data_IF_682783737992
#
_entry.id   IF_682783737992
#
_cell.length_a   1.000
_cell.length_b   1.000
_cell.length_c   1.000
_cell.angle_alpha   90.00
_cell.angle_beta   90.00
_cell.angle_gamma   90.00
#
_symmetry.space_group_name_H-M   'P 1'
#
loop_
_entity.id
_entity.type
_entity.pdbx_description
1 polymer ?
#
# COMPACT_ATOMS: atom_id res chain seq x y z
N UNK A 1 6.43 -39.02 39.73
CA UNK A 1 7.44 -37.95 38.54
C UNK A 1 7.00 -38.31 37.21
N UNK A 2 7.18 -36.59 36.64
CA UNK A 2 7.23 -36.53 35.58
C UNK A 2 7.43 -34.90 35.51
N UNK A 3 8.47 -34.88 34.55
CA UNK A 3 9.47 -33.98 34.22
C UNK A 3 9.37 -33.50 33.18
N UNK A 4 8.55 -32.03 32.54
CA UNK A 4 8.86 -31.14 31.68
C UNK A 4 9.87 -31.37 30.77
N UNK A 5 10.14 -31.23 29.58
CA UNK A 5 11.31 -30.20 28.83
C UNK A 5 10.89 -29.85 27.14
N UNK A 6 10.82 -28.77 27.27
CA UNK A 6 10.73 -28.07 25.76
C UNK A 6 11.42 -28.31 24.61
N UNK A 7 10.96 -28.38 23.29
CA UNK A 7 12.11 -27.94 22.29
C UNK A 7 11.29 -27.03 21.50
N UNK A 8 11.10 -25.99 21.03
CA UNK A 8 11.46 -25.37 20.47
C UNK A 8 12.44 -25.23 19.09
N UNK A 9 11.02 -25.10 18.18
CA UNK A 9 11.17 -24.87 16.59
C UNK A 9 11.95 -23.49 16.29
N UNK A 10 13.14 -23.32 16.49
CA UNK A 10 13.60 -21.49 15.43
C UNK A 10 13.34 -22.57 14.20
N UNK A 11 12.90 -22.18 13.05
CA UNK A 11 12.80 -21.92 11.80
C UNK A 11 12.70 -20.41 11.12
N UNK A 12 13.42 -19.59 11.63
CA UNK A 12 13.09 -17.85 10.20
C UNK A 12 15.16 -17.74 10.28
N UNK A 13 14.88 -18.62 9.01
CA UNK A 13 16.26 -18.69 7.96
C UNK A 13 15.93 -19.27 6.48
N UNK A 14 14.87 -18.35 5.70
CA UNK A 14 15.65 -19.02 4.10
C UNK A 14 15.43 -17.92 3.72
N UNK A 15 16.28 -16.80 3.09
CA UNK A 15 15.78 -15.83 1.78
C UNK A 15 15.20 -16.73 0.63
N UNK A 16 13.98 -16.12 -0.04
CA UNK A 16 13.33 -16.78 -1.07
C UNK A 16 14.86 -16.00 -1.95
N UNK A 17 15.67 -16.71 -3.00
CA UNK A 17 16.02 -15.67 -4.18
C UNK A 17 15.06 -15.74 -5.80
N UNK A 18 14.85 -14.31 -5.31
CA UNK A 18 13.73 -13.81 -6.21
C UNK A 18 14.40 -13.71 -7.58
N UNK A 19 14.18 -14.88 -8.58
CA UNK A 19 15.13 -14.42 -10.04
C UNK A 19 13.59 -13.82 -10.50
N UNK A 20 14.44 -12.36 -11.10
CA UNK A 20 13.79 -11.75 -11.63
C UNK A 20 13.72 -11.70 -13.20
N UNK A 21 12.43 -12.60 -13.84
CA UNK A 21 12.66 -12.61 -14.97
C UNK A 21 12.87 -11.19 -15.85
N UNK A 22 13.89 -11.47 -16.53
CA UNK A 22 13.92 -10.26 -17.61
C UNK A 22 12.98 -10.14 -18.24
N UNK A 23 11.82 -9.13 -18.76
CA UNK A 23 10.91 -8.74 -19.90
C UNK A 23 9.76 -9.72 -19.52
N UNK A 24 8.28 -9.71 -18.78
CA UNK A 24 7.62 -9.88 -18.59
C UNK A 24 6.69 -8.77 -19.31
N UNK A 25 5.97 -8.90 -20.00
CA UNK A 25 4.99 -8.33 -20.69
C UNK A 25 3.76 -7.30 -19.86
N UNK A 26 4.06 -6.91 -18.70
CA UNK A 26 3.40 -6.95 -17.35
C UNK A 26 2.43 -5.55 -18.18
N UNK A 27 1.68 -5.14 -17.35
CA UNK A 27 0.41 -3.45 -17.76
C UNK A 27 1.80 -2.79 -17.34
N UNK A 28 2.10 -1.32 -18.17
CA UNK A 28 3.06 -0.47 -17.76
C UNK A 28 2.51 -0.12 -16.64
N UNK A 29 2.93 0.36 -15.32
CA UNK A 29 2.85 1.03 -14.33
C UNK A 29 3.80 2.16 -14.10
N UNK A 30 3.99 2.61 -15.32
CA UNK A 30 4.43 4.00 -15.46
C UNK A 30 3.74 5.00 -15.83
N UNK A 31 2.83 6.24 -15.03
CA UNK A 31 2.22 6.79 -15.96
C UNK A 31 3.19 8.00 -16.60
N UNK A 32 2.15 8.22 -17.56
CA UNK A 32 3.31 9.20 -19.03
C UNK A 32 3.45 10.52 -17.82
N UNK A 33 3.33 10.67 -16.93
CA UNK A 33 3.77 12.10 -16.01
C UNK A 33 4.45 11.71 -14.90
N UNK A 34 5.30 10.49 -15.36
CA UNK A 34 5.84 9.19 -13.55
C UNK A 34 7.31 10.66 -12.89
N UNK A 35 7.76 11.49 -13.44
CA UNK A 35 8.65 12.33 -13.26
C UNK A 35 8.00 13.54 -12.47
N UNK A 36 6.91 14.68 -13.19
CA UNK A 36 6.49 14.73 -12.11
C UNK A 36 5.13 14.31 -10.99
N UNK A 37 5.31 12.85 -11.18
CA UNK A 37 4.30 12.48 -10.01
C UNK A 37 5.50 11.85 -8.95
N UNK A 38 6.54 11.95 -9.05
CA UNK A 38 7.63 11.19 -8.26
C UNK A 38 8.17 12.44 -7.35
N UNK A 39 8.36 13.93 -8.28
CA UNK A 39 8.37 14.87 -7.75
C UNK A 39 7.04 15.54 -6.67
N UNK A 40 6.18 15.02 -6.81
CA UNK A 40 4.79 15.51 -6.04
C UNK A 40 5.29 14.89 -4.92
N UNK A 41 5.24 13.56 -4.93
CA UNK A 41 5.41 12.71 -3.90
C UNK A 41 6.56 13.31 -2.76
N UNK A 42 7.76 13.48 -3.15
CA UNK A 42 8.57 14.32 -3.05
C UNK A 42 8.70 15.35 -2.16
N UNK A 43 8.34 16.60 -2.45
CA UNK A 43 7.51 17.30 -1.69
C UNK A 43 7.36 16.90 -0.26
N UNK A 44 6.59 16.04 -0.25
CA UNK A 44 6.00 15.56 1.40
C UNK A 44 6.72 14.83 2.34
N UNK A 45 8.17 14.65 1.80
CA UNK A 45 9.47 14.19 2.63
C UNK A 45 8.68 12.76 3.36
N UNK A 46 7.76 12.36 2.62
CA UNK A 46 6.58 10.74 3.23
C UNK A 46 7.94 9.56 3.39
N UNK A 47 8.40 9.30 2.31
CA UNK A 47 9.39 8.25 1.85
C UNK A 47 9.99 7.95 2.55
N UNK A 48 10.21 6.86 3.93
CA UNK A 48 11.07 6.89 4.34
C UNK A 48 11.32 7.41 6.08
N UNK A 49 9.98 8.25 5.94
CA UNK A 49 9.57 8.72 7.54
C UNK A 49 9.33 7.76 8.26
N UNK A 50 9.44 8.33 9.95
CA UNK A 50 9.15 7.12 10.96
C UNK A 50 7.54 7.03 10.65
N UNK A 51 7.10 6.09 11.52
CA UNK A 51 5.39 5.89 12.02
C UNK A 51 4.53 7.13 12.49
N UNK A 52 3.69 7.40 12.09
CA UNK A 52 2.64 8.54 12.59
C UNK A 52 1.58 8.12 12.74
N UNK A 53 0.75 8.39 13.98
CA UNK A 53 -0.37 7.81 14.53
C UNK A 53 -1.59 8.32 13.71
N UNK A 54 -1.44 9.48 13.29
CA UNK A 54 -2.30 9.44 12.15
C UNK A 54 -3.23 8.55 11.31
N UNK A 55 -1.84 8.07 10.16
CA UNK A 55 -1.33 6.83 9.60
C UNK A 55 -2.14 5.93 10.09
N UNK A 56 -1.73 5.34 11.35
CA UNK A 56 -2.10 4.07 11.60
C UNK A 56 -3.46 3.86 12.50
N UNK A 57 -3.94 5.07 12.69
CA UNK A 57 -5.40 4.96 13.15
C UNK A 57 -6.80 4.59 11.74
N UNK A 58 -6.26 5.52 10.90
CA UNK A 58 -6.72 5.40 9.33
C UNK A 58 -6.41 3.60 9.10
N UNK A 59 -5.30 3.55 8.83
CA UNK A 59 -5.65 1.73 8.64
C UNK A 59 -6.37 0.86 9.25
N UNK A 60 -6.68 1.26 10.61
CA UNK A 60 -7.21 0.53 11.69
C UNK A 60 -8.57 0.53 11.95
N UNK A 61 -9.23 1.93 11.27
CA UNK A 61 -10.56 1.78 10.77
C UNK A 61 -10.58 1.44 9.36
N UNK A 62 -9.79 1.46 8.53
CA UNK A 62 -10.00 0.68 7.45
C UNK A 62 -10.39 -1.06 7.58
N UNK A 63 -9.74 -1.69 8.26
CA UNK A 63 -9.81 -2.94 8.70
C UNK A 63 -11.30 -2.99 9.26
N UNK A 64 -11.35 -1.97 10.35
CA UNK A 64 -12.87 -2.28 11.00
C UNK A 64 -13.92 -2.00 10.06
N UNK A 65 -13.86 -1.11 9.29
CA UNK A 65 -14.85 -0.42 8.55
C UNK A 65 -15.49 -1.58 7.48
N UNK A 66 -14.27 -2.35 6.99
CA UNK A 66 -14.65 -3.01 5.92
C UNK A 66 -14.58 -4.54 6.11
N UNK A 67 -14.36 -4.80 7.55
CA UNK A 67 -13.96 -6.34 8.10
C UNK A 67 -13.16 -7.03 7.28
N UNK A 68 -12.30 -6.52 6.76
CA UNK A 68 -10.69 -7.45 6.19
C UNK A 68 -9.87 -7.10 7.54
N UNK A 69 -9.04 -8.23 7.13
CA UNK A 69 -7.97 -8.49 8.25
C UNK A 69 -6.99 -7.08 8.20
N UNK A 70 -6.71 -7.10 6.72
CA UNK A 70 -5.44 -6.64 6.02
C UNK A 70 -6.02 -5.03 5.61
N UNK A 71 -4.92 -3.70 5.98
CA UNK A 71 -5.20 -2.70 5.16
C UNK A 71 -3.97 -2.10 5.47
N UNK A 72 -3.64 -1.23 4.34
CA UNK A 72 -1.98 -0.68 3.54
C UNK A 72 -2.24 1.11 3.62
N UNK A 73 -1.84 1.92 4.40
CA UNK A 73 -1.16 2.74 3.58
C UNK A 73 0.18 3.11 2.63
N UNK A 74 -0.02 3.53 1.29
CA UNK A 74 1.37 3.28 0.67
C UNK A 74 1.57 4.35 -0.54
N UNK A 75 3.03 4.46 -0.25
CA UNK A 75 3.92 5.53 -1.57
C UNK A 75 4.02 5.05 -2.68
N UNK A 76 4.14 5.22 -4.14
CA UNK A 76 4.48 4.87 -4.98
C UNK A 76 5.90 5.33 -5.40
N UNK A 77 6.86 5.20 -5.54
CA UNK A 77 8.22 5.47 -5.45
C UNK A 77 8.77 5.50 -7.35
N UNK A 78 9.69 5.90 -7.73
CA UNK A 78 10.37 5.82 -8.92
C UNK A 78 10.44 3.98 -9.23
N UNK A 79 11.36 3.10 -8.26
CA UNK A 79 11.40 2.05 -8.39
C UNK A 79 10.67 1.07 -7.33
N UNK A 80 10.27 1.69 -6.29
CA UNK A 80 9.62 1.12 -5.13
C UNK A 80 8.36 1.64 -4.63
N UNK A 81 7.31 0.33 -4.01
CA UNK A 81 6.32 1.30 -3.40
C UNK A 81 6.67 0.87 -1.54
N UNK A 82 6.82 2.28 -1.33
CA UNK A 82 6.92 2.52 0.41
C UNK A 82 5.60 2.35 1.18
N UNK A 83 5.65 1.19 2.03
CA UNK A 83 4.82 1.29 3.26
C UNK A 83 4.56 2.10 3.97
N UNK A 84 4.00 2.99 4.15
CA UNK A 84 3.83 4.48 5.61
C UNK A 84 2.91 3.92 6.73
N UNK A 85 1.82 3.08 6.66
CA UNK A 85 1.57 2.42 7.77
C UNK A 85 0.04 1.25 7.00
N UNK A 86 0.40 0.18 8.58
CA UNK A 86 -0.51 -1.14 8.16
C UNK A 86 -1.07 -1.62 8.96
N UNK A 87 -1.69 -2.34 9.04
CA UNK A 87 -2.83 -3.51 9.64
C UNK A 87 -3.31 -4.68 9.53
N UNK A 88 -2.04 -5.98 9.58
CA UNK A 88 -2.23 -7.31 9.59
C UNK A 88 -1.34 -8.04 8.62
N UNK A 89 -0.31 -6.77 8.43
CA UNK A 89 0.95 -7.03 7.97
C UNK A 89 1.95 -6.74 8.57
N UNK A 90 2.90 -7.56 9.53
CA UNK A 90 3.33 -7.01 10.11
C UNK A 90 5.06 -7.08 9.43
N UNK A 91 6.24 -6.12 9.69
CA UNK A 91 7.46 -6.67 9.01
C UNK A 91 7.29 -6.24 7.35
N UNK A 92 6.55 -5.28 6.92
CA UNK A 92 6.19 -5.08 5.45
C UNK A 92 6.84 -3.49 5.41
N UNK A 93 8.08 -2.97 4.98
CA UNK A 93 8.29 -1.73 4.59
C UNK A 93 8.35 -0.87 3.72
N UNK A 94 8.13 -2.03 2.49
CA UNK A 94 8.22 -1.79 1.10
C UNK A 94 8.53 -2.75 -0.01
N UNK A 95 7.64 -2.96 -1.30
CA UNK A 95 7.58 -3.82 -2.39
C UNK A 95 8.22 -3.65 -3.64
N UNK A 96 9.06 -4.03 -4.35
CA UNK A 96 9.45 -3.42 -5.87
C UNK A 96 8.14 -2.84 -6.38
N UNK A 97 7.96 -2.26 -7.07
CA UNK A 97 7.13 -1.34 -8.32
C UNK A 97 6.43 -2.09 -8.89
N UNK A 98 7.25 -2.88 -9.66
CA UNK A 98 6.71 -3.66 -10.36
C UNK A 98 6.27 -5.13 -10.23
N UNK A 99 5.82 -5.12 -8.80
CA UNK A 99 5.43 -6.33 -8.21
C UNK A 99 4.07 -6.38 -7.46
N UNK A 100 3.92 -4.69 -7.28
CA UNK A 100 2.53 -4.17 -6.51
C UNK A 100 1.58 -4.08 -7.00
N UNK A 101 0.38 -4.25 -6.49
CA UNK A 101 -0.82 -4.10 -6.97
C UNK A 101 -1.44 -2.65 -6.41
N UNK A 102 -0.54 -2.23 -5.62
CA UNK A 102 -0.85 -0.58 -5.14
C UNK A 102 -0.42 0.39 -6.56
N UNK A 103 0.67 -0.31 -7.45
CA UNK A 103 1.08 1.02 -7.89
C UNK A 103 -0.07 0.79 -9.40
N UNK A 104 -1.03 -0.58 -9.71
CA UNK A 104 -1.69 -0.95 -10.49
C UNK A 104 -3.12 -0.14 -10.36
N UNK A 105 -2.95 -0.03 -8.92
CA UNK A 105 -3.99 0.78 -8.16
C UNK A 105 -4.30 2.09 -8.43
N UNK A 106 -3.12 2.65 -8.69
CA UNK A 106 -2.88 4.00 -8.66
C UNK A 106 -2.66 4.74 -10.57
N UNK A 107 -2.84 3.68 -11.25
CA UNK A 107 -3.38 3.76 -12.40
C UNK A 107 -4.30 4.71 -12.90
N UNK A 108 -5.74 4.45 -11.85
CA UNK A 108 -6.93 4.81 -12.43
C UNK A 108 -6.94 6.05 -11.55
N UNK A 109 -8.35 7.10 -11.39
CA UNK A 109 -8.78 8.11 -10.34
C UNK A 109 -9.74 7.31 -9.64
N UNK A 110 -10.54 6.24 -10.09
CA UNK A 110 -11.40 5.30 -9.40
C UNK A 110 -10.76 4.02 -8.17
N UNK A 111 -11.34 3.63 -7.71
CA UNK A 111 -11.36 2.46 -7.18
C UNK A 111 -10.92 1.22 -7.45
N UNK A 112 -9.65 0.89 -7.80
CA UNK A 112 -9.38 -0.57 -8.28
C UNK A 112 -10.24 -1.59 -7.77
N UNK A 113 -10.69 -2.69 -7.98
CA UNK A 113 -11.39 -3.66 -6.69
C UNK A 113 -10.90 -5.06 -8.06
N UNK A 114 -10.31 -6.39 -7.05
CA UNK A 114 -10.51 -7.47 -7.20
C UNK A 114 -10.74 -8.25 -6.33
N UNK A 115 -12.35 -8.57 -6.72
CA UNK A 115 -13.26 -9.40 -6.34
C UNK A 115 -12.67 -10.68 -5.69
N UNK A 116 -12.13 -11.46 -6.80
CA UNK A 116 -10.68 -12.43 -7.05
C UNK A 116 -9.66 -11.50 -7.81
N UNK A 117 -8.36 -11.96 -6.71
CA UNK A 117 -7.09 -11.57 -7.22
C UNK A 117 -6.86 -13.07 -8.81
N UNK A 118 -6.66 -12.70 -9.91
CA UNK A 118 -7.00 -13.53 -10.89
C UNK A 118 -5.33 -14.09 -10.85
N UNK A 119 -5.22 -15.27 -10.49
CA UNK A 119 -3.62 -16.05 -10.48
C UNK A 119 -3.52 -16.63 -11.94
N UNK A 120 -4.42 -16.33 -12.98
CA UNK A 120 -4.21 -16.91 -13.99
C UNK A 120 -4.00 -15.74 -15.37
N UNK A 121 -4.23 -14.43 -15.05
CA UNK A 121 -3.84 -13.40 -15.91
C UNK A 121 -1.78 -13.11 -15.55
N UNK A 122 -1.24 -13.54 -16.51
CA UNK A 122 0.56 -12.94 -16.24
C UNK A 122 0.82 -11.91 -16.18
N UNK A 123 0.35 -10.67 -16.43
CA UNK A 123 0.28 -9.36 -16.27
C UNK A 123 -0.35 -8.96 -14.63
N UNK A 124 -1.48 -9.40 -14.38
CA UNK A 124 -1.35 -9.13 -12.99
C UNK A 124 -0.58 -10.10 -12.19
N UNK A 125 -0.17 -11.28 -12.22
CA UNK A 125 0.70 -12.38 -11.82
C UNK A 125 2.06 -11.13 -11.54
N UNK A 126 2.87 -10.97 -12.50
CA UNK A 126 3.90 -10.26 -12.43
C UNK A 126 3.74 -9.16 -11.48
N UNK A 127 2.21 -8.26 -11.35
CA UNK A 127 2.39 -6.98 -10.18
C UNK A 127 1.31 -7.23 -8.86
N UNK A 128 1.48 -8.88 -8.70
CA UNK A 128 0.37 -9.42 -7.39
C UNK A 128 1.55 -10.63 -7.27
N UNK A 129 2.34 -11.20 -7.28
CA UNK A 129 3.26 -12.22 -7.16
C UNK A 129 3.50 -12.42 -5.38
N UNK A 130 3.49 -11.05 -4.92
CA UNK A 130 3.42 -11.05 -3.15
C UNK A 130 2.27 -11.20 -2.59
N UNK A 131 1.25 -10.69 -3.32
CA UNK A 131 -0.32 -10.90 -2.48
C UNK A 131 -0.75 -12.13 -2.46
N UNK A 132 -0.18 -12.83 -3.85
CA UNK A 132 -0.34 -14.38 -4.34
C UNK A 132 0.19 -15.00 -3.32
N UNK A 133 1.24 -15.15 -2.97
CA UNK A 133 2.36 -15.94 -2.09
C UNK A 133 1.65 -15.78 -0.87
N UNK A 134 1.51 -14.52 0.04
CA UNK A 134 0.81 -14.41 1.08
C UNK A 134 -0.63 -14.56 1.16
N UNK A 135 -1.55 -15.40 0.37
CA UNK A 135 -2.60 -16.00 0.26
C UNK A 135 -3.99 -15.23 0.29
N UNK A 136 -3.54 -13.97 -0.27
CA UNK A 136 -4.82 -12.87 -0.64
C UNK A 136 -5.69 -13.22 -1.78
N UNK A 137 -6.76 -13.35 -1.49
CA UNK A 137 -7.79 -13.30 -2.49
C UNK A 137 -8.50 -12.33 -2.91
N UNK A 138 -8.66 -11.38 -2.54
CA UNK A 138 -9.17 -10.17 -2.70
C UNK A 138 -8.53 -8.93 -2.33
N UNK A 139 -8.56 -7.51 -3.14
CA UNK A 139 -7.69 -6.39 -3.05
C UNK A 139 -9.24 -5.24 -3.49
N UNK A 140 -8.89 -4.81 -2.60
CA UNK A 140 -9.49 -2.99 -3.20
C UNK A 140 -8.55 -2.02 -2.37
N UNK A 141 -8.46 -0.57 -3.96
CA UNK A 141 -7.27 0.17 -3.50
C UNK A 141 -8.05 1.34 -4.09
N UNK A 142 -7.14 2.41 -3.52
CA UNK A 142 -8.52 3.70 -3.90
C UNK A 142 -7.08 4.66 -4.15
N UNK A 143 -7.00 5.00 -4.88
CA UNK A 143 -5.80 6.34 -5.12
C UNK A 143 -5.23 7.08 -4.31
N UNK A 144 -3.88 7.59 -3.95
CA UNK A 144 -3.90 8.95 -3.08
C UNK A 144 -3.87 10.05 -4.60
N UNK A 145 -4.76 10.85 -4.89
CA UNK A 145 -4.71 12.06 -5.22
C UNK A 145 -4.31 13.67 -4.78
N UNK A 146 -3.72 13.95 -5.29
CA UNK A 146 -3.08 15.47 -4.38
C UNK A 146 -3.73 16.18 -4.79
N UNK A 147 -3.79 17.64 -4.26
CA UNK A 147 -4.12 18.85 -4.63
C UNK A 147 -3.94 19.05 -6.21
N UNK A 148 -2.98 18.84 -6.12
CA UNK A 148 -1.91 19.31 -7.89
C UNK A 148 -2.74 17.85 -8.97
N UNK A 149 -3.56 17.20 -8.71
CA UNK A 149 -3.96 16.22 -9.36
C UNK A 149 -2.63 15.09 -9.60
N UNK A 150 -1.77 14.94 -8.54
CA UNK A 150 -0.72 13.52 -9.05
C UNK A 150 -1.46 12.15 -7.85
N UNK A 151 -1.11 11.57 -8.85
CA UNK A 151 -1.56 10.14 -8.10
C UNK A 151 -0.20 9.40 -7.56
N UNK A 152 -0.13 9.82 -6.08
CA UNK A 152 1.40 9.36 -5.47
C UNK A 152 1.51 7.91 -4.63
N UNK A 153 0.17 7.56 -4.49
CA UNK A 153 0.45 5.96 -3.55
C UNK A 153 -1.25 5.55 -3.73
N UNK A 154 -1.51 4.92 -2.56
CA UNK A 154 -2.86 3.88 -2.34
C UNK A 154 -3.56 3.81 -0.93
N UNK A 155 -4.18 4.08 -1.01
CA UNK A 155 -5.11 3.53 0.65
C UNK A 155 -5.77 2.16 0.05
N UNK A 156 -5.24 1.03 0.50
CA UNK A 156 -5.72 -0.16 0.33
C UNK A 156 -6.23 -1.44 1.21
N UNK A 157 -7.27 -1.96 1.03
CA UNK A 157 -8.05 -2.95 1.92
C UNK A 157 -7.20 -4.70 1.40
N UNK A 158 -7.07 -5.90 2.01
CA UNK A 158 -6.97 -6.89 1.76
C UNK A 158 -8.15 -8.54 2.66
N UNK A 159 -8.16 -9.18 1.68
CA UNK A 159 -8.47 -10.29 2.53
C UNK A 159 -8.15 -11.62 1.68
N UNK A 160 -8.23 -12.57 2.18
CA UNK A 160 -7.75 -14.13 2.48
C UNK A 160 -9.09 -14.96 1.35
N UNK A 161 -10.27 -14.08 1.17
CA UNK A 161 -11.23 -14.86 0.81
C UNK A 161 -12.06 -13.82 -0.04
N UNK A 162 -12.75 -14.56 -1.71
CA UNK A 162 -13.32 -13.93 -2.21
C UNK A 162 -14.20 -12.78 -1.95
N UNK A 163 -14.71 -11.63 -2.39
CA UNK A 163 -15.56 -10.79 -2.27
C UNK A 163 -16.29 -9.87 -3.01
N UNK A 164 -17.50 -9.64 -2.51
CA UNK A 164 -18.16 -8.41 -3.85
C UNK A 164 -17.73 -7.26 -3.23
N UNK A 165 -17.41 -6.39 -4.13
CA UNK A 165 -17.35 -4.69 -2.92
C UNK A 165 -18.00 -3.82 -3.47
N UNK A 166 -19.36 -3.07 -2.82
CA UNK A 166 -20.08 -2.83 -2.92
C UNK A 166 -19.85 -0.92 -3.54
N UNK A 167 -20.64 0.03 -4.20
CA UNK A 167 -20.75 1.50 -4.74
C UNK A 167 -20.37 1.91 -3.31
N UNK A 168 -21.32 1.71 -2.18
CA UNK A 168 -21.09 2.21 -0.88
C UNK A 168 -19.79 2.21 -0.08
N UNK A 169 -19.10 0.75 -0.26
CA UNK A 169 -17.70 0.38 -0.01
C UNK A 169 -16.59 1.34 -0.58
N UNK A 170 -16.78 1.36 -2.26
CA UNK A 170 -15.94 2.30 -3.17
C UNK A 170 -15.64 3.50 -2.80
N UNK A 171 -17.04 4.19 -2.37
CA UNK A 171 -17.19 5.71 -1.78
C UNK A 171 -16.52 5.59 -0.46
N UNK A 172 -16.19 4.80 0.37
CA UNK A 172 -15.81 5.22 1.77
C UNK A 172 -14.65 4.97 1.98
N UNK A 173 -14.18 4.16 0.38
CA UNK A 173 -12.64 4.04 0.41
C UNK A 173 -11.83 5.13 -0.15
N UNK A 174 -12.79 5.42 -1.46
CA UNK A 174 -12.48 7.07 -2.02
C UNK A 174 -12.04 7.90 -0.64
N UNK A 175 -13.68 8.11 0.34
CA UNK A 175 -13.05 9.12 1.85
C UNK A 175 -12.16 8.57 2.42
N UNK A 176 -11.73 7.85 2.70
CA UNK A 176 -10.45 7.58 3.37
C UNK A 176 -9.50 8.34 2.68
N UNK A 177 -9.46 7.87 1.34
CA UNK A 177 -8.34 8.33 0.71
C UNK A 177 -8.06 9.60 0.27
N UNK A 178 -8.96 10.53 0.76
CA UNK A 178 -8.90 12.20 0.78
C UNK A 178 -8.86 12.25 2.50
N UNK A 179 -8.98 11.66 3.74
CA UNK A 179 -8.72 11.74 4.86
C UNK A 179 -7.08 11.79 4.89
N UNK A 180 -6.62 10.35 4.00
CA UNK A 180 -4.80 10.32 3.89
C UNK A 180 -4.27 11.55 3.37
N UNK A 181 -4.83 12.11 2.14
CA UNK A 181 -4.19 12.95 1.41
C UNK A 181 -4.41 14.37 2.56
N UNK A 182 -5.43 14.62 2.99
CA UNK A 182 -5.55 15.85 4.04
C UNK A 182 -4.36 16.13 5.07
N UNK A 183 -4.45 14.52 5.58
CA UNK A 183 -3.00 14.09 6.55
C UNK A 183 -1.64 14.96 6.29
N UNK A 184 -1.30 14.19 4.48
CA UNK A 184 -0.23 14.70 4.10
C UNK A 184 -0.11 15.93 3.97
N UNK A 185 -0.88 16.65 3.52
CA UNK A 185 -1.05 18.21 3.43
C UNK A 185 -1.01 18.72 4.92
N UNK A 186 -1.62 18.21 6.06
CA UNK A 186 -1.55 18.92 6.68
C UNK A 186 0.54 18.78 7.36
N UNK A 187 1.23 17.65 6.89
CA UNK A 187 2.56 16.99 7.69
C UNK A 187 3.32 18.38 6.49
N UNK A 188 3.35 18.27 5.47
CA UNK A 188 3.60 19.55 4.70
C UNK A 188 4.07 20.96 5.48
N UNK A 189 2.14 21.12 5.59
CA UNK A 189 2.51 22.43 6.38
C UNK A 189 3.35 22.64 7.94
N UNK A 190 3.21 21.67 8.29
CA UNK A 190 3.73 21.59 9.76
C UNK A 190 5.75 21.42 9.64
N UNK A 191 6.35 20.93 8.46
CA UNK A 191 7.53 21.12 7.89
C UNK A 191 8.23 22.45 7.38
N UNK A 192 7.23 22.68 6.73
CA UNK A 192 7.12 24.08 6.05
C UNK A 192 7.28 25.09 6.83
N UNK A 193 6.57 25.11 8.13
CA UNK A 193 6.57 26.09 9.29
C UNK A 193 8.00 26.67 9.64
N UNK A 194 8.45 27.89 9.74
CA UNK A 194 10.14 28.00 10.17
C UNK A 194 9.90 27.90 11.42
N UNK A 195 10.83 27.34 12.18
CA UNK A 195 10.84 27.01 13.82
C UNK A 195 10.59 28.23 14.28
N UNK A 196 9.21 28.71 14.78
CA UNK A 196 9.26 29.97 15.64
C UNK A 196 10.37 30.75 16.45
N UNK A 197 10.71 31.37 15.87
CA UNK A 197 12.64 32.19 16.60
C UNK A 197 11.80 32.51 18.19
N UNK A 198 12.16 31.92 18.88
CA UNK A 198 11.49 32.62 20.40
C UNK A 198 11.95 33.80 20.77
N UNK A 199 11.04 34.64 20.47
CA UNK A 199 11.05 36.03 21.45
C UNK A 199 11.40 36.03 22.97
#
# INVERSE_FOLDING_TARGET
>A
MNTNRRAGLSVYTAKPQIIYMEKNPGKNLIPANDTGRVQALNRYQILGSTPERSFDTIVKLATQFFNLPVALINFVDRESVFVKSHTGLDGITSSPRNASLCSLAMLTDEVTVFETIPLADPCLLANSVSAAELGFKFYAGAPLITFDSFRIGTICVMGYEKRKFSGKERILLQNMATIVINEIELRLQEISMPANSKI
#
